data_IF_190715963611
#
_entry.id   IF_190715963611
#
_cell.length_a   1.000
_cell.length_b   1.000
_cell.length_c   1.000
_cell.angle_alpha   90.00
_cell.angle_beta   90.00
_cell.angle_gamma   90.00
#
_symmetry.space_group_name_H-M   'P 1'
#
loop_
_entity.id
_entity.type
_entity.pdbx_description
1 polymer ?
#
# COMPACT_ATOMS: atom_id res chain seq x y z
N UNK A 1 1.18 29.11 -3.38
CA UNK A 1 0.70 28.22 -2.65
C UNK A 1 0.69 27.25 -3.95
N UNK A 2 1.45 26.93 -4.65
CA UNK A 2 1.33 26.18 -6.04
C UNK A 2 2.01 24.70 -5.96
N UNK A 3 2.75 24.41 -4.91
CA UNK A 3 3.70 23.46 -4.91
C UNK A 3 2.89 22.30 -4.23
N UNK A 4 1.93 22.39 -3.65
CA UNK A 4 1.24 21.55 -3.03
C UNK A 4 0.27 20.63 -4.14
N UNK A 5 -0.61 21.61 -5.02
CA UNK A 5 -2.01 21.21 -5.58
C UNK A 5 -0.70 19.86 -7.16
N UNK A 6 0.53 20.62 -7.02
CA UNK A 6 1.05 19.32 -8.05
C UNK A 6 1.93 18.35 -7.56
N UNK A 7 2.09 18.02 -6.07
CA UNK A 7 1.95 16.89 -5.47
C UNK A 7 0.72 15.98 -5.57
N UNK A 8 -0.47 16.40 -5.46
CA UNK A 8 -1.78 16.02 -5.30
C UNK A 8 -2.03 15.17 -6.90
N UNK A 9 -1.72 15.99 -7.88
CA UNK A 9 -1.77 15.67 -9.03
C UNK A 9 -0.72 14.09 -8.88
N UNK A 10 0.44 14.55 -8.95
CA UNK A 10 1.21 13.43 -9.01
C UNK A 10 1.02 12.23 -8.39
N UNK A 11 0.50 12.24 -7.28
CA UNK A 11 0.06 11.22 -6.21
C UNK A 11 -1.09 10.73 -6.86
N UNK A 12 -1.82 11.15 -7.31
CA UNK A 12 -3.10 10.13 -7.88
C UNK A 12 -2.62 10.25 -9.36
N UNK A 13 -1.79 10.64 -10.13
CA UNK A 13 -1.09 9.76 -11.19
C UNK A 13 -0.23 8.65 -10.99
N UNK A 14 0.44 8.56 -9.78
CA UNK A 14 1.08 7.74 -9.48
C UNK A 14 0.68 6.51 -8.46
N UNK A 15 -0.22 6.18 -8.09
CA UNK A 15 -1.56 5.80 -7.49
C UNK A 15 -1.37 3.81 -8.51
N UNK A 16 -1.75 4.32 -10.08
CA UNK A 16 -1.83 3.57 -10.84
C UNK A 16 -0.28 2.52 -11.25
N UNK A 17 -0.09 3.61 -10.79
CA UNK A 17 1.72 2.55 -11.26
C UNK A 17 2.69 2.24 -10.24
N UNK A 18 2.57 2.21 -9.19
CA UNK A 18 2.16 1.33 -8.10
C UNK A 18 1.50 -0.07 -7.82
N UNK A 19 0.39 0.38 -8.63
CA UNK A 19 -0.31 -0.86 -8.61
C UNK A 19 -0.01 -2.05 -9.67
N UNK A 20 0.37 -0.94 -11.19
CA UNK A 20 1.03 -2.11 -11.68
C UNK A 20 2.59 -2.53 -11.33
N UNK A 21 3.16 -2.00 -10.54
CA UNK A 21 4.47 -3.05 -9.76
C UNK A 21 4.21 -4.14 -9.11
N UNK A 22 2.99 -4.61 -8.82
CA UNK A 22 2.31 -5.71 -8.60
C UNK A 22 2.86 -7.04 -9.28
N UNK A 23 3.63 -7.17 -9.84
CA UNK A 23 3.57 -8.26 -10.79
C UNK A 23 2.62 -9.68 -10.71
N UNK A 24 2.59 -10.43 -11.31
CA UNK A 24 1.97 -11.43 -11.08
C UNK A 24 2.84 -12.55 -10.24
N UNK A 25 1.72 -12.74 -9.04
CA UNK A 25 2.35 -13.68 -8.26
C UNK A 25 2.40 -15.04 -9.19
N UNK A 26 3.48 -15.50 -9.48
CA UNK A 26 3.64 -16.59 -10.43
C UNK A 26 4.12 -17.99 -8.63
N UNK A 27 2.53 -18.16 -8.53
CA UNK A 27 2.79 -19.43 -8.37
C UNK A 27 3.23 -20.54 -9.28
N UNK A 28 4.35 -20.63 -9.34
CA UNK A 28 5.30 -21.97 -10.40
C UNK A 28 4.67 -23.37 -9.89
N UNK A 29 3.71 -23.64 -10.44
CA UNK A 29 3.57 -25.10 -10.57
C UNK A 29 4.26 -25.96 -10.96
N UNK A 30 5.55 -25.76 -10.05
CA UNK A 30 6.08 -27.01 -10.80
C UNK A 30 6.12 -27.81 -10.06
N UNK A 31 5.13 -29.32 -10.24
CA UNK A 31 5.18 -30.73 -9.97
C UNK A 31 3.75 -31.62 -9.32
N UNK A 32 3.18 -31.29 -10.16
CA UNK A 32 2.12 -32.74 -9.71
C UNK A 32 0.82 -32.63 -9.66
N UNK A 33 0.29 -32.75 -10.93
CA UNK A 33 -1.03 -32.73 -11.12
C UNK A 33 -2.12 -33.54 -10.21
N UNK A 34 -3.14 -32.73 -9.08
CA UNK A 34 -3.49 -33.74 -8.80
C UNK A 34 -4.72 -33.08 -9.67
N UNK A 35 -6.09 -34.48 -10.11
CA UNK A 35 -6.90 -33.88 -11.18
C UNK A 35 -7.72 -33.05 -10.77
N UNK A 36 -8.01 -32.43 -9.69
CA UNK A 36 -8.76 -30.86 -9.46
C UNK A 36 -8.17 -29.88 -9.60
N UNK A 37 -6.75 -29.83 -9.66
CA UNK A 37 -6.02 -28.61 -10.02
C UNK A 37 -6.79 -28.04 -11.84
N UNK A 38 -6.63 -28.96 -12.79
CA UNK A 38 -7.29 -28.35 -14.40
C UNK A 38 -8.22 -27.46 -14.33
N UNK A 39 -9.22 -28.31 -13.36
CA UNK A 39 -11.14 -26.84 -13.15
C UNK A 39 -10.77 -25.98 -12.54
N UNK A 40 -9.67 -25.77 -11.20
CA UNK A 40 -9.44 -24.92 -10.15
C UNK A 40 -8.75 -23.77 -11.58
N UNK A 41 -8.15 -24.07 -11.79
CA UNK A 41 -7.40 -23.16 -12.85
C UNK A 41 -8.11 -22.79 -14.02
N UNK A 42 -8.94 -23.32 -14.70
CA UNK A 42 -9.74 -22.87 -15.28
C UNK A 42 -11.29 -21.84 -14.83
N UNK A 43 -11.34 -21.87 -13.30
CA UNK A 43 -12.11 -20.82 -12.62
C UNK A 43 -10.97 -19.55 -12.95
N UNK A 44 -10.25 -19.84 -12.41
CA UNK A 44 -8.73 -18.75 -12.22
C UNK A 44 -9.04 -18.00 -13.75
N UNK A 45 -8.85 -18.46 -14.89
CA UNK A 45 -8.38 -18.20 -15.98
C UNK A 45 -10.19 -17.48 -16.68
N UNK A 46 -10.81 -18.27 -15.94
CA UNK A 46 -12.23 -17.38 -16.37
C UNK A 46 -12.72 -16.01 -15.69
N UNK A 47 -12.18 -16.03 -14.11
CA UNK A 47 -12.17 -14.74 -13.46
C UNK A 47 -11.10 -13.35 -13.85
N UNK A 48 -9.90 -13.91 -14.11
CA UNK A 48 -8.98 -13.58 -14.73
C UNK A 48 -8.94 -12.96 -16.72
N UNK A 49 -9.96 -13.70 -16.82
CA UNK A 49 -9.62 -13.92 -18.83
C UNK A 49 -10.31 -12.65 -19.42
N UNK A 50 -9.91 -12.69 -20.94
CA UNK A 50 -10.59 -11.48 -21.48
C UNK A 50 -12.27 -10.70 -20.97
N UNK A 51 -12.79 -11.99 -21.27
CA UNK A 51 -14.49 -11.50 -20.65
C UNK A 51 -14.50 -10.65 -19.56
N UNK A 52 -13.91 -11.23 -18.60
CA UNK A 52 -13.93 -10.75 -17.29
C UNK A 52 -13.50 -9.20 -17.03
N UNK A 53 -12.33 -8.94 -18.06
CA UNK A 53 -11.78 -7.43 -18.25
C UNK A 53 -13.13 -6.78 -19.03
N UNK A 54 -13.13 -7.40 -20.41
CA UNK A 54 -14.61 -6.62 -20.87
C UNK A 54 -15.76 -5.70 -19.86
N UNK A 55 -16.32 -7.06 -18.87
CA UNK A 55 -16.81 -6.83 -18.17
C UNK A 55 -16.96 -5.53 -17.17
N UNK A 56 -15.75 -5.84 -16.77
CA UNK A 56 -14.96 -4.55 -15.89
C UNK A 56 -14.80 -3.60 -16.32
N UNK A 57 -14.13 -3.55 -17.69
CA UNK A 57 -14.70 -2.18 -17.94
C UNK A 57 -15.87 -1.51 -18.28
N UNK A 58 -16.35 -2.49 -18.64
CA UNK A 58 -18.46 -2.58 -19.08
C UNK A 58 -18.46 -1.12 -17.70
N UNK A 59 -18.55 -2.32 -16.97
CA UNK A 59 -19.19 -1.81 -15.63
C UNK A 59 -18.61 -0.11 -14.94
N UNK A 60 -17.17 -0.17 -15.34
CA UNK A 60 -16.48 1.00 -14.78
C UNK A 60 -17.22 2.31 -15.54
N UNK A 61 -17.50 2.07 -17.34
CA UNK A 61 -17.79 2.98 -17.67
C UNK A 61 -19.48 3.41 -17.64
N UNK A 62 -20.20 2.49 -17.26
CA UNK A 62 -21.44 2.99 -16.28
C UNK A 62 -21.44 3.03 -15.46
N UNK A 63 -20.74 2.76 -14.55
CA UNK A 63 -20.45 3.68 -12.71
C UNK A 63 -20.11 5.19 -13.35
N UNK A 64 -18.89 5.43 -14.01
CA UNK A 64 -18.45 7.02 -14.06
C UNK A 64 -19.92 7.41 -15.17
N UNK A 65 -20.88 7.28 -15.63
CA UNK A 65 -21.46 7.94 -16.67
C UNK A 65 -22.60 7.99 -15.81
N UNK A 66 -22.63 7.19 -14.73
CA UNK A 66 -24.19 7.18 -13.54
C UNK A 66 -23.68 8.52 -12.78
N UNK A 67 -22.27 8.62 -12.43
CA UNK A 67 -21.87 9.75 -11.67
C UNK A 67 -21.70 10.91 -12.30
N UNK A 68 -21.47 11.16 -13.67
CA UNK A 68 -21.20 12.38 -14.32
C UNK A 68 -23.13 12.64 -14.90
N UNK A 69 -23.48 11.91 -15.20
CA UNK A 69 -24.98 12.32 -16.26
C UNK A 69 -25.91 12.14 -15.22
N UNK A 70 -26.23 11.29 -13.99
CA UNK A 70 -27.25 11.39 -13.37
C UNK A 70 -27.66 10.70 -12.17
N UNK A 71 -28.54 11.51 -11.66
CA UNK A 71 -29.48 11.99 -10.04
C UNK A 71 -29.42 12.36 -9.37
N UNK A 72 -27.92 11.97 -8.67
CA UNK A 72 -27.67 12.18 -7.16
C UNK A 72 -26.09 12.44 -6.86
N UNK A 73 -25.76 13.65 -7.69
CA UNK A 73 -24.45 13.81 -7.45
C UNK A 73 -23.87 14.66 -6.12
N UNK A 74 -25.00 15.26 -5.83
CA UNK A 74 -24.77 15.73 -5.32
C UNK A 74 -24.57 14.74 -3.51
N UNK A 75 -25.23 14.00 -3.73
CA UNK A 75 -24.90 12.91 -2.14
C UNK A 75 -23.54 12.24 -1.96
N UNK A 76 -23.20 11.49 -3.64
CA UNK A 76 -22.47 10.68 -3.68
C UNK A 76 -21.24 11.88 -3.37
N UNK A 77 -20.92 12.79 -4.14
CA UNK A 77 -20.29 13.94 -3.79
C UNK A 77 -19.52 13.69 -2.35
N UNK A 78 -21.21 14.28 -1.53
CA UNK A 78 -21.10 14.56 0.06
C UNK A 78 -20.62 12.89 0.69
N UNK A 79 -21.31 11.76 0.25
CA UNK A 79 -20.55 10.47 0.57
C UNK A 79 -19.26 10.59 0.65
N UNK A 80 -18.37 10.88 -0.66
CA UNK A 80 -17.32 10.99 -0.83
C UNK A 80 -16.47 11.84 -0.15
N UNK A 81 -16.71 13.37 0.29
CA UNK A 81 -16.34 13.69 0.99
C UNK A 81 -16.33 13.01 2.56
N UNK A 82 -16.96 12.97 3.30
CA UNK A 82 -16.87 11.89 4.31
C UNK A 82 -16.17 10.97 4.40
N UNK A 83 -15.89 9.75 3.85
CA UNK A 83 -14.84 8.66 3.23
C UNK A 83 -13.54 9.58 3.44
N UNK A 84 -13.52 10.44 2.54
CA UNK A 84 -11.97 10.91 2.45
C UNK A 84 -11.40 11.89 3.78
N UNK A 85 -12.66 12.66 4.21
CA UNK A 85 -11.96 13.08 5.94
C UNK A 85 -12.26 12.03 6.97
N UNK A 86 -12.40 11.39 6.90
CA UNK A 86 -12.12 10.52 7.89
C UNK A 86 -10.79 9.75 7.66
N UNK A 87 -10.97 9.18 6.39
CA UNK A 87 -9.48 8.53 6.27
C UNK A 87 -8.28 9.27 6.42
N UNK A 88 -8.17 10.85 6.03
CA UNK A 88 -7.45 11.85 6.02
C UNK A 88 -7.70 11.89 7.76
N UNK A 89 -8.43 11.98 8.69
CA UNK A 89 -8.07 12.25 10.14
C UNK A 89 -7.30 10.87 10.42
N UNK A 90 -7.39 9.49 9.94
CA UNK A 90 -7.29 8.52 10.80
C UNK A 90 -5.39 8.61 10.08
N UNK A 91 -5.55 9.13 8.98
CA UNK A 91 -4.00 9.18 9.06
C UNK A 91 -3.30 10.65 9.46
N UNK A 92 -3.74 11.28 9.81
CA UNK A 92 -3.13 12.73 10.39
C UNK A 92 -3.06 12.08 11.83
N UNK A 93 -3.96 11.38 12.30
CA UNK A 93 -3.89 11.11 14.04
C UNK A 93 -2.78 9.99 14.32
N UNK A 94 -2.17 9.60 13.58
CA UNK A 94 -0.90 8.18 13.70
C UNK A 94 0.40 9.71 13.33
N UNK A 95 0.21 10.66 12.96
CA UNK A 95 1.37 11.60 13.09
C UNK A 95 1.47 12.74 14.15
N UNK A 96 -0.21 12.80 14.55
CA UNK A 96 -0.21 13.42 16.11
C UNK A 96 0.42 12.44 16.93
N UNK A 97 0.25 11.31 17.25
CA UNK A 97 0.32 10.06 18.25
C UNK A 97 1.65 10.06 18.20
N UNK A 98 2.28 9.94 16.82
CA UNK A 98 4.05 10.24 16.97
C UNK A 98 4.78 11.10 17.63
N UNK A 99 4.36 12.16 17.52
CA UNK A 99 4.64 13.64 18.04
C UNK A 99 4.94 13.73 19.70
N UNK A 100 3.73 12.96 20.46
CA UNK A 100 3.92 12.78 22.06
C UNK A 100 4.50 11.29 22.09
N UNK A 101 4.46 10.26 21.48
CA UNK A 101 5.09 9.39 21.83
C UNK A 101 6.20 8.90 21.65
N UNK A 102 7.11 9.84 21.13
CA UNK A 102 8.38 9.91 20.35
C UNK A 102 9.51 10.77 21.76
N UNK A 103 8.36 11.54 22.32
CA UNK A 103 9.25 12.50 23.85
C UNK A 103 8.91 11.64 24.75
N UNK A 104 8.41 10.49 24.52
CA UNK A 104 9.01 9.52 26.12
C UNK A 104 10.39 8.87 25.72
N UNK A 105 11.64 10.06 26.49
CA UNK A 105 12.85 9.34 26.84
C UNK A 105 12.78 8.40 27.32
N UNK A 106 13.39 7.39 26.89
CA UNK A 106 13.92 5.78 28.09
C UNK A 106 15.48 6.75 28.12
N UNK A 107 15.73 7.30 29.42
CA UNK A 107 16.83 7.38 29.71
C UNK A 107 18.11 6.17 30.15
N UNK A 108 18.41 5.68 29.08
CA UNK A 108 19.25 4.45 29.14
C UNK A 108 20.60 5.22 29.75
N UNK A 109 20.72 4.10 30.83
CA UNK A 109 22.20 4.34 31.75
C UNK A 109 23.46 3.88 30.38
N UNK A 110 23.72 5.38 30.15
CA UNK A 110 25.08 4.26 29.70
C UNK A 110 25.96 3.27 30.70
N UNK A 111 26.07 2.37 30.55
CA UNK A 111 27.03 1.64 30.66
C UNK A 111 28.36 2.01 29.96
N UNK A 112 29.26 2.79 30.85
CA UNK A 112 30.63 2.86 30.48
C UNK A 112 31.31 1.60 29.84
N UNK A 113 31.37 1.59 28.65
CA UNK A 113 32.13 0.48 27.99
C UNK A 113 33.50 0.67 28.26
N UNK A 114 34.37 0.41 29.70
CA UNK A 114 35.37 0.50 29.92
C UNK A 114 36.26 -0.66 29.24
N UNK A 115 36.80 0.23 28.51
CA UNK A 115 38.26 -1.09 27.50
C UNK A 115 39.06 -1.44 28.74
N UNK A 116 39.44 -2.46 29.04
CA UNK A 116 40.48 -2.71 29.66
C UNK A 116 41.58 -2.83 28.74
N UNK A 117 42.85 -1.95 29.60
CA UNK A 117 43.91 -1.95 28.36
C UNK A 117 44.91 -3.43 28.06
N UNK A 118 44.65 -3.55 26.73
CA UNK A 118 45.41 -4.55 25.96
C UNK A 118 46.74 -4.88 26.66
N UNK A 119 46.89 -6.02 27.34
CA UNK A 119 48.37 -6.69 27.58
C UNK A 119 48.90 -6.75 26.44
N UNK A 120 50.03 -5.65 26.00
CA UNK A 120 50.89 -6.21 25.15
C UNK A 120 52.26 -7.64 25.72
N UNK A 121 52.26 -8.50 25.70
CA UNK A 121 53.17 -9.58 25.25
C UNK A 121 54.45 -8.85 24.55
N UNK A 122 55.00 -8.85 25.24
CA UNK A 122 56.27 -8.86 24.58
C UNK A 122 57.15 -9.86 24.95
N UNK A 123 57.10 -10.89 24.53
CA UNK A 123 58.16 -11.96 24.69
C UNK A 123 58.87 -12.67 23.63
N UNK A 124 59.72 -12.07 23.35
CA UNK A 124 61.08 -12.35 22.16
C UNK A 124 62.10 -12.19 22.91
N UNK A 125 62.80 -13.22 23.25
CA UNK A 125 64.47 -13.78 23.76
C UNK A 125 64.68 -14.94 24.13
#
# INVERSE_FOLDING_TARGET
>A
MSRKVSLVTITLLAAPVVLASFGPALASSSGGGLPWEGPLQQIQESITGPVAGAIALAAMAIAGGMLIFGGELNDFARRLVYVVLVAGILLGATQIVGLFGSTGASIGLAKQQLNPPAGGEAADG
#
